data_IF_210575508031
#
_entry.id   IF_210575508031
#
_cell.length_a   1.000
_cell.length_b   1.000
_cell.length_c   1.000
_cell.angle_alpha   90.00
_cell.angle_beta   90.00
_cell.angle_gamma   90.00
#
_symmetry.space_group_name_H-M   'P 1'
#
loop_
_entity.id
_entity.type
_entity.pdbx_description
1 polymer ?
#
# COMPACT_ATOMS: atom_id res chain seq x y z
N UNK A 1 20.29 -11.01 16.26
CA UNK A 1 20.34 -10.98 15.10
C UNK A 1 20.14 -9.70 14.56
N UNK A 2 21.62 -9.25 13.78
CA UNK A 2 21.90 -7.48 13.42
C UNK A 2 21.50 -7.40 12.09
N UNK A 3 19.95 -6.73 11.97
CA UNK A 3 19.41 -6.22 10.85
C UNK A 3 20.43 -4.74 10.18
N UNK A 4 20.57 -4.76 9.14
CA UNK A 4 21.36 -3.46 8.09
C UNK A 4 20.33 -3.04 7.58
N UNK A 5 19.53 -4.16 7.02
CA UNK A 5 18.29 -3.30 5.66
C UNK A 5 17.20 -3.83 5.98
N UNK A 6 16.18 -2.74 5.73
CA UNK A 6 14.82 -2.92 6.08
C UNK A 6 14.22 -2.31 4.77
N UNK A 7 13.37 -3.49 4.42
CA UNK A 7 12.11 -3.23 3.45
C UNK A 7 10.77 -2.80 4.04
N UNK A 8 10.35 -2.00 3.48
CA UNK A 8 8.96 -1.04 4.31
C UNK A 8 7.89 -0.72 3.44
N UNK A 9 6.81 -1.43 3.72
CA UNK A 9 5.41 -1.10 2.71
C UNK A 9 5.33 0.25 3.20
N UNK A 10 4.66 0.78 1.99
CA UNK A 10 4.32 2.65 2.13
C UNK A 10 2.48 2.52 2.90
N UNK A 11 1.59 2.30 1.92
CA UNK A 11 -0.08 2.35 2.36
C UNK A 11 -0.17 1.78 3.25
N UNK A 12 -0.92 1.89 4.40
CA UNK A 12 -1.53 2.15 5.24
C UNK A 12 -0.08 1.13 6.22
N UNK A 13 1.21 1.42 6.15
CA UNK A 13 2.20 1.29 6.83
C UNK A 13 3.13 2.70 7.57
N UNK A 14 3.25 3.46 6.10
CA UNK A 14 3.69 4.38 6.38
C UNK A 14 2.93 5.80 6.10
N UNK A 15 2.03 5.98 5.28
CA UNK A 15 1.14 6.57 4.40
C UNK A 15 0.16 6.02 4.36
N UNK A 16 -1.17 7.30 5.13
CA UNK A 16 -2.65 6.62 5.36
C UNK A 16 -3.16 6.81 4.42
N UNK A 17 -3.50 5.68 3.74
CA UNK A 17 -4.19 5.32 2.53
C UNK A 17 -5.74 5.41 2.78
N UNK A 18 -6.18 4.88 4.07
CA UNK A 18 -7.81 4.84 4.88
C UNK A 18 -8.03 6.62 4.46
N UNK A 19 -7.36 7.35 5.10
CA UNK A 19 -7.96 8.34 5.78
C UNK A 19 -7.58 9.28 3.81
N UNK A 20 -6.70 9.25 3.72
CA UNK A 20 -6.38 10.09 2.49
C UNK A 20 -7.07 9.51 1.03
N UNK A 21 -7.21 8.35 0.78
CA UNK A 21 -8.07 7.68 0.12
C UNK A 21 -9.80 7.52 0.14
N UNK A 22 -9.95 8.00 1.21
CA UNK A 22 -11.48 8.42 1.86
C UNK A 22 -11.96 10.24 1.65
N UNK A 23 -11.04 10.59 1.54
CA UNK A 23 -11.10 12.24 1.55
C UNK A 23 -11.28 12.10 -0.03
N UNK A 24 -10.29 11.96 -0.60
CA UNK A 24 -10.11 11.71 -2.10
C UNK A 24 -11.38 11.14 -3.14
N UNK A 25 -11.82 9.72 -2.25
CA UNK A 25 -13.28 9.20 -2.78
C UNK A 25 -14.13 10.23 -2.66
N UNK A 26 -14.69 11.05 -1.04
CA UNK A 26 -15.46 12.18 -0.76
C UNK A 26 -15.68 13.16 -2.05
N UNK A 27 -14.20 13.74 -2.18
CA UNK A 27 -14.25 14.79 -3.26
C UNK A 27 -14.58 14.42 -4.53
N UNK A 28 -14.39 13.53 -5.33
CA UNK A 28 -15.40 12.29 -6.53
C UNK A 28 -16.47 12.70 -6.60
N UNK A 29 -17.14 11.79 -4.65
CA UNK A 29 -18.86 11.96 -4.81
C UNK A 29 -19.59 13.24 -4.90
N UNK A 30 -18.41 14.15 -4.69
CA UNK A 30 -18.85 15.75 -4.54
C UNK A 30 -18.82 16.27 -6.13
N UNK A 31 -18.15 16.23 -6.78
CA UNK A 31 -17.84 16.63 -8.01
C UNK A 31 -18.57 15.97 -9.18
N UNK A 32 -18.04 14.51 -9.25
CA UNK A 32 -18.81 13.69 -10.16
C UNK A 32 -20.20 13.32 -10.12
N UNK A 33 -21.02 14.30 -8.74
CA UNK A 33 -22.84 14.56 -8.79
C UNK A 33 -22.90 13.02 -8.30
N UNK A 34 -22.47 11.94 -7.84
CA UNK A 34 -22.76 10.78 -7.20
C UNK A 34 -23.74 10.93 -6.38
N UNK A 35 -24.18 11.63 -6.00
CA UNK A 35 -25.80 12.13 -5.06
C UNK A 35 -26.72 11.45 -5.88
N UNK A 36 -26.41 11.73 -7.15
CA UNK A 36 -27.58 11.50 -8.17
C UNK A 36 -27.76 9.75 -7.94
N UNK A 37 -27.14 9.09 -7.65
CA UNK A 37 -26.77 7.41 -7.64
C UNK A 37 -27.08 6.90 -5.78
N UNK A 38 -26.16 7.79 -5.40
CA UNK A 38 -26.43 7.27 -4.13
C UNK A 38 -26.77 8.27 -3.20
N UNK A 39 -27.54 8.71 -1.66
CA UNK A 39 -27.70 9.51 -1.00
C UNK A 39 -26.97 10.17 -0.41
N UNK A 40 -25.94 9.14 0.36
CA UNK A 40 -25.17 9.59 0.76
C UNK A 40 -23.89 8.94 0.54
N UNK A 41 -22.43 9.74 1.03
CA UNK A 41 -21.34 9.66 0.73
C UNK A 41 -20.91 8.19 1.28
N UNK A 42 -21.74 7.84 2.10
CA UNK A 42 -21.48 6.48 3.50
C UNK A 42 -21.80 5.41 2.38
N UNK A 43 -23.06 5.74 1.48
CA UNK A 43 -23.63 4.56 0.93
C UNK A 43 -22.84 4.15 -0.39
N UNK A 44 -22.28 4.99 -1.00
CA UNK A 44 -21.40 5.00 -2.15
C UNK A 44 -20.13 4.02 -1.28
N UNK A 45 -19.40 4.73 -0.33
CA UNK A 45 -18.63 4.48 0.32
C UNK A 45 -18.76 2.80 0.56
N UNK A 46 -19.62 2.29 0.99
CA UNK A 46 -19.74 0.97 1.84
C UNK A 46 -20.25 0.14 0.08
N UNK A 47 -20.48 0.35 -0.70
CA UNK A 47 -20.03 -0.31 -2.27
C UNK A 47 -19.16 -0.47 -2.78
N UNK A 48 -18.42 0.87 -2.74
CA UNK A 48 -17.16 1.18 -3.18
C UNK A 48 -16.12 0.31 -2.46
N UNK A 49 -16.10 0.35 -1.45
CA UNK A 49 -14.64 -0.35 -0.62
C UNK A 49 -14.79 -1.76 -0.38
N UNK A 50 -15.64 -2.80 -0.45
CA UNK A 50 -15.61 -4.77 -0.34
C UNK A 50 -15.00 -4.28 -2.26
N UNK A 51 -15.41 -3.82 -2.93
CA UNK A 51 -15.30 -3.87 -4.69
C UNK A 51 -13.74 -3.86 -4.63
N UNK A 52 -13.32 -3.09 -4.37
CA UNK A 52 -12.06 -2.06 -4.74
C UNK A 52 -10.95 -3.45 -3.78
N UNK A 53 -11.38 -3.97 -3.02
CA UNK A 53 -10.16 -5.23 -1.76
C UNK A 53 -10.49 -5.67 -2.88
N UNK A 54 -11.34 -6.06 -3.35
CA UNK A 54 -11.81 -7.65 -4.23
C UNK A 54 -10.41 -7.23 -5.72
N UNK A 55 -10.94 -6.30 -6.22
CA UNK A 55 -9.89 -5.84 -7.42
C UNK A 55 -8.29 -5.69 -7.14
N UNK A 56 -7.99 -5.31 -5.80
CA UNK A 56 -6.79 -5.60 -5.61
C UNK A 56 -6.17 -6.81 -5.52
N UNK A 57 -6.87 -7.89 -4.57
CA UNK A 57 -6.62 -8.56 -4.16
C UNK A 57 -6.34 -9.30 -5.62
N UNK A 58 -7.59 -9.70 -6.63
CA UNK A 58 -7.15 -10.09 -7.88
C UNK A 58 -6.31 -9.60 -9.07
N UNK A 59 -5.47 -8.20 -8.58
CA UNK A 59 -4.41 -7.93 -9.43
C UNK A 59 -3.35 -8.19 -8.63
N UNK A 60 -3.22 -8.45 -7.46
CA UNK A 60 -1.88 -9.07 -6.30
C UNK A 60 -1.68 -10.37 -6.85
N UNK A 61 -2.62 -11.56 -7.11
CA UNK A 61 -3.12 -12.78 -7.54
C UNK A 61 -2.82 -12.53 -9.29
N UNK A 62 -2.73 -11.39 -10.02
CA UNK A 62 -2.58 -11.53 -11.27
C UNK A 62 -3.37 -12.34 -12.35
N UNK A 63 -4.72 -12.33 -11.41
CA UNK A 63 -6.00 -12.98 -12.38
C UNK A 63 -6.57 -11.62 -13.08
N UNK A 64 -6.47 -10.35 -12.85
CA UNK A 64 -6.58 -9.13 -13.40
C UNK A 64 -5.24 -8.20 -14.21
N UNK A 65 -5.82 -7.19 -14.76
CA UNK A 65 -4.44 -6.28 -15.06
C UNK A 65 -4.94 -5.25 -14.52
N UNK A 66 -3.79 -4.38 -14.42
CA UNK A 66 -3.80 -2.70 -13.88
C UNK A 66 -5.13 -2.09 -14.60
N UNK A 67 -5.45 -2.12 -15.82
CA UNK A 67 -6.03 -1.41 -16.79
C UNK A 67 -7.63 -1.74 -16.32
N UNK A 68 -7.77 -3.05 -16.00
CA UNK A 68 -8.79 -3.51 -15.65
C UNK A 68 -9.46 -3.17 -14.06
N UNK A 69 -8.17 -3.15 -13.11
CA UNK A 69 -8.57 -2.77 -11.63
C UNK A 69 -8.83 -1.54 -12.05
N UNK A 70 -8.12 -0.27 -12.68
CA UNK A 70 -8.37 0.91 -12.43
C UNK A 70 -9.68 1.39 -13.61
N UNK A 71 -10.25 0.70 -14.57
CA UNK A 71 -11.63 0.98 -14.85
C UNK A 71 -12.48 0.61 -13.80
N UNK A 72 -12.53 -0.84 -13.45
CA UNK A 72 -13.58 -1.47 -12.99
C UNK A 72 -13.93 -1.48 -10.99
N UNK A 73 -13.04 -0.56 -10.61
CA UNK A 73 -13.03 -0.03 -9.58
C UNK A 73 -14.53 1.12 -9.05
N UNK A 74 -14.49 1.93 -10.56
CA UNK A 74 -15.17 2.90 -10.76
C UNK A 74 -16.33 2.35 -11.14
N UNK A 75 -16.14 1.97 -12.10
CA UNK A 75 -17.52 1.36 -13.08
C UNK A 75 -18.38 0.60 -12.26
N UNK A 76 -18.01 -0.43 -11.78
CA UNK A 76 -19.21 -1.21 -11.38
C UNK A 76 -19.73 -0.86 -10.11
N UNK A 77 -19.69 0.21 -9.07
CA UNK A 77 -20.49 0.87 -8.47
C UNK A 77 -21.55 1.20 -8.99
N UNK A 78 -21.48 1.94 -10.22
CA UNK A 78 -22.27 2.93 -11.30
C UNK A 78 -22.86 1.87 -12.06
N UNK A 79 -22.38 0.87 -12.41
CA UNK A 79 -22.89 -0.14 -13.47
C UNK A 79 -24.50 -0.38 -13.40
N UNK A 80 -25.22 -0.57 -11.77
CA UNK A 80 -26.07 -0.75 -11.61
C UNK A 80 -27.62 0.11 -12.16
N UNK A 81 -26.94 1.85 -12.10
CA UNK A 81 -27.69 2.81 -12.53
C UNK A 81 -27.39 2.82 -13.97
N UNK A 82 -27.20 1.98 -14.77
CA UNK A 82 -27.09 1.90 -16.22
C UNK A 82 -25.61 2.31 -17.05
N UNK A 83 -24.86 2.82 -16.12
CA UNK A 83 -23.62 3.49 -16.16
C UNK A 83 -22.49 2.39 -16.91
N UNK A 84 -22.33 2.53 -18.34
CA UNK A 84 -20.84 1.03 -18.65
C UNK A 84 -20.06 1.67 -19.56
N UNK A 85 -20.35 2.86 -19.62
CA UNK A 85 -18.75 3.48 -20.20
C UNK A 85 -17.46 3.11 -19.58
N UNK A 86 -16.81 2.55 -20.04
CA UNK A 86 -15.76 2.23 -19.25
C UNK A 86 -14.53 3.59 -19.52
N UNK A 87 -14.50 4.53 -20.35
CA UNK A 87 -13.81 6.02 -20.54
C UNK A 87 -14.36 6.51 -19.03
N UNK A 88 -15.87 6.80 -18.79
CA UNK A 88 -16.15 7.39 -17.81
C UNK A 88 -15.52 7.30 -16.49
N UNK A 89 -15.23 6.09 -16.08
CA UNK A 89 -14.64 5.17 -15.36
C UNK A 89 -13.29 5.55 -15.05
N UNK A 90 -12.56 5.10 -16.19
CA UNK A 90 -11.21 5.78 -16.51
C UNK A 90 -10.81 7.27 -15.83
N UNK A 91 -11.47 8.23 -16.66
CA UNK A 91 -11.37 9.62 -16.23
C UNK A 91 -11.47 9.91 -14.50
N UNK A 92 -12.79 8.93 -13.94
CA UNK A 92 -12.58 9.12 -12.61
C UNK A 92 -11.60 8.05 -11.79
N UNK A 93 -10.90 7.26 -12.26
CA UNK A 93 -9.71 6.52 -11.79
C UNK A 93 -8.41 8.08 -11.97
N UNK A 94 -8.12 8.43 -13.22
CA UNK A 94 -7.16 8.82 -13.95
C UNK A 94 -7.48 10.34 -12.49
N UNK A 95 -8.25 11.43 -12.45
CA UNK A 95 -8.64 11.72 -10.97
C UNK A 95 -8.54 11.57 -9.86
N UNK A 96 -9.08 10.74 -9.89
CA UNK A 96 -8.89 10.33 -8.04
C UNK A 96 -6.95 9.63 -7.98
N UNK A 97 -6.03 9.36 -8.61
CA UNK A 97 -4.84 8.62 -8.47
C UNK A 97 -4.45 10.34 -8.47
N UNK A 98 -4.66 11.42 -8.92
CA UNK A 98 -4.03 12.52 -9.20
C UNK A 98 -4.30 13.45 -7.69
N UNK A 99 -5.44 13.62 -7.44
CA UNK A 99 -5.84 13.65 -6.37
C UNK A 99 -4.62 12.88 -4.79
N UNK A 100 -5.33 11.51 -5.11
CA UNK A 100 -4.24 10.89 -4.06
C UNK A 100 -3.25 11.10 -4.03
N UNK A 101 -2.43 11.53 -5.31
CA UNK A 101 -0.50 12.45 -5.18
C UNK A 101 -0.39 13.04 -4.33
N UNK A 102 -1.93 14.15 -4.14
CA UNK A 102 -1.16 15.27 -3.65
C UNK A 102 -2.03 15.28 -1.77
N UNK A 103 -2.11 14.67 -1.35
CA UNK A 103 -2.81 13.69 -0.31
C UNK A 103 -1.28 13.58 0.53
N UNK A 104 -1.20 13.85 1.77
CA UNK A 104 0.37 13.66 2.34
C UNK A 104 -0.15 12.93 3.79
N UNK A 105 -1.10 12.70 4.04
CA UNK A 105 -1.40 12.34 5.56
C UNK A 105 -0.66 11.00 6.03
N UNK A 106 0.62 11.10 7.03
CA UNK A 106 1.20 10.22 7.23
C UNK A 106 0.67 9.14 8.38
N UNK A 107 0.96 8.15 8.42
CA UNK A 107 0.69 7.50 10.14
C UNK A 107 1.35 7.55 11.50
N UNK A 108 0.63 8.32 12.47
CA UNK A 108 1.59 8.53 13.59
C UNK A 108 2.75 7.90 13.82
N UNK A 109 3.39 8.84 13.83
CA UNK A 109 4.62 8.69 14.30
C UNK A 109 5.55 7.92 13.24
N UNK A 110 4.77 8.13 11.71
CA UNK A 110 6.14 7.26 10.76
C UNK A 110 7.37 8.48 11.09
N UNK A 111 7.34 10.25 10.97
CA UNK A 111 8.45 10.53 10.66
C UNK A 111 9.74 10.29 11.64
N UNK A 112 9.09 10.44 13.22
CA UNK A 112 9.96 10.16 14.26
C UNK A 112 10.93 8.60 14.48
N UNK A 113 9.78 7.73 13.71
CA UNK A 113 10.40 6.11 13.32
C UNK A 113 11.23 6.28 12.79
N UNK A 114 11.54 7.10 11.36
CA UNK A 114 11.87 7.27 10.18
C UNK A 114 13.63 7.51 10.39
N UNK A 115 13.16 9.18 11.20
CA UNK A 115 14.79 9.82 11.76
C UNK A 115 15.10 8.68 12.97
N UNK A 116 14.36 8.20 13.95
CA UNK A 116 15.48 7.13 14.73
C UNK A 116 16.40 6.07 14.07
N UNK A 117 15.55 5.35 12.73
CA UNK A 117 16.15 4.37 11.65
C UNK A 117 17.35 4.73 10.76
N UNK A 118 16.93 6.52 10.71
CA UNK A 118 18.00 6.75 9.41
C UNK A 118 19.35 6.49 9.23
N UNK A 119 20.13 6.93 10.68
CA UNK A 119 21.14 6.60 11.17
C UNK A 119 22.06 5.29 11.25
N UNK A 120 20.71 3.84 11.62
CA UNK A 120 21.10 2.91 11.69
C UNK A 120 21.34 2.04 10.25
N UNK A 121 20.16 2.08 9.68
CA UNK A 121 19.72 1.07 8.66
C UNK A 121 19.64 1.70 7.74
N UNK A 122 19.92 0.90 6.45
CA UNK A 122 19.54 1.08 5.01
C UNK A 122 18.05 0.75 4.93
N UNK A 123 17.03 1.97 4.38
CA UNK A 123 15.93 1.70 3.67
C UNK A 123 15.41 2.02 2.77
N UNK A 124 14.28 1.05 2.23
CA UNK A 124 14.09 0.26 0.91
C UNK A 124 12.43 0.50 1.00
N UNK A 125 11.84 1.08 0.34
CA UNK A 125 10.25 1.38 0.09
C UNK A 125 9.99 -0.39 -0.75
N UNK A 126 9.44 -0.86 -0.19
CA UNK A 126 8.94 -2.26 -1.30
C UNK A 126 7.19 -2.28 -1.20
N UNK A 127 6.75 -2.00 -2.51
CA UNK A 127 5.35 -1.41 -2.42
C UNK A 127 4.80 -2.20 -4.12
N UNK A 128 2.92 -2.48 -3.60
CA UNK A 128 2.56 -3.22 -5.22
C UNK A 128 1.79 -2.06 -5.42
N UNK A 129 1.75 -0.72 -4.92
CA UNK A 129 0.89 0.67 -5.87
C UNK A 129 1.56 0.95 -7.24
N UNK A 130 1.07 1.83 -7.92
CA UNK A 130 1.16 2.00 -9.07
C UNK A 130 2.34 3.09 -9.11
N UNK A 131 3.20 2.60 -10.00
CA UNK A 131 4.79 3.66 -9.90
C UNK A 131 4.53 5.16 -10.38
N UNK A 132 3.74 5.82 -11.10
CA UNK A 132 3.66 6.91 -11.18
C UNK A 132 2.32 7.84 -9.89
N UNK A 133 1.62 7.21 -9.02
CA UNK A 133 1.39 7.34 -7.54
C UNK A 133 2.71 7.50 -6.45
N UNK A 134 3.06 6.21 -6.27
CA UNK A 134 3.64 6.27 -5.52
C UNK A 134 5.23 7.30 -5.08
N UNK A 135 5.83 7.19 -6.50
CA UNK A 135 7.16 8.47 -6.63
C UNK A 135 6.25 9.64 -6.15
N UNK A 136 5.06 9.73 -6.60
CA UNK A 136 4.21 11.31 -6.00
C UNK A 136 4.23 11.26 -4.45
N UNK A 137 3.50 10.44 -3.96
CA UNK A 137 3.60 10.24 -2.33
C UNK A 137 4.42 10.59 -1.86
N UNK A 138 5.42 9.85 -1.70
CA UNK A 138 7.13 9.80 -1.29
C UNK A 138 7.48 11.09 -1.57
N UNK A 139 7.43 11.69 -2.48
CA UNK A 139 7.78 12.77 -2.66
C UNK A 139 7.06 14.38 -2.10
N UNK A 140 5.58 13.90 -2.02
CA UNK A 140 4.59 14.90 -1.91
C UNK A 140 4.78 15.26 -0.04
N UNK A 141 5.21 13.73 0.70
CA UNK A 141 4.74 13.75 1.75
C UNK A 141 6.25 13.93 2.37
N UNK A 142 7.35 14.57 1.93
CA UNK A 142 8.74 14.48 2.62
C UNK A 142 9.08 12.96 2.95
N UNK A 143 8.92 12.06 2.33
CA UNK A 143 9.62 10.69 2.96
C UNK A 143 10.65 10.35 1.79
N UNK A 144 10.83 10.66 0.69
CA UNK A 144 12.04 10.56 -0.10
C UNK A 144 13.71 10.66 1.00
N UNK A 145 13.72 11.62 1.53
CA UNK A 145 15.16 11.44 1.60
C UNK A 145 15.53 10.83 2.89
N UNK A 146 14.63 9.38 3.32
CA UNK A 146 14.79 8.72 4.09
C UNK A 146 15.37 6.82 3.22
N UNK A 147 14.82 6.98 2.13
CA UNK A 147 15.04 5.83 1.46
C UNK A 147 16.10 5.79 0.17
N UNK A 148 17.05 4.98 0.42
CA UNK A 148 17.83 5.04 -0.77
C UNK A 148 17.38 4.61 -2.18
N UNK A 149 16.11 3.50 -2.26
CA UNK A 149 15.78 2.68 -3.24
C UNK A 149 13.93 2.72 -2.97
N UNK A 150 13.56 2.80 -3.92
CA UNK A 150 11.94 2.28 -4.48
C UNK A 150 11.91 1.32 -5.28
N UNK A 151 11.05 0.21 -4.47
CA UNK A 151 10.75 -1.18 -5.01
C UNK A 151 9.35 -1.26 -5.60
N UNK A 152 9.05 -1.21 -6.64
CA UNK A 152 7.69 -1.20 -7.33
C UNK A 152 7.55 -2.92 -7.75
N UNK A 153 6.32 -2.94 -7.45
CA UNK A 153 5.87 -4.50 -7.88
C UNK A 153 5.75 -4.19 -9.69
N UNK A 154 5.64 -2.73 -10.25
CA UNK A 154 6.14 -3.16 -11.80
C UNK A 154 7.64 -2.87 -11.98
N UNK A 155 8.09 -2.54 -11.52
CA UNK A 155 9.92 -2.74 -12.07
C UNK A 155 10.28 -4.17 -11.74
N UNK A 156 9.58 -5.24 -11.19
CA UNK A 156 9.99 -6.42 -10.55
C UNK A 156 9.20 -7.65 -11.52
N UNK A 157 8.15 -6.97 -12.28
CA UNK A 157 7.23 -7.59 -13.16
C UNK A 157 6.12 -8.38 -12.31
N UNK A 158 6.20 -8.13 -11.22
CA UNK A 158 5.61 -9.30 -10.03
C UNK A 158 5.14 -8.20 -9.27
N UNK A 159 4.28 -8.94 -8.25
CA UNK A 159 3.35 -8.18 -6.98
C UNK A 159 4.34 -9.02 -5.59
N UNK A 160 4.18 -8.48 -4.39
CA UNK A 160 4.04 -9.23 -3.13
C UNK A 160 2.77 -9.98 -3.33
N UNK A 161 2.24 -10.79 -2.62
CA UNK A 161 3.36 -12.01 -1.77
C UNK A 161 4.16 -12.79 -2.11
N UNK A 162 4.93 -12.49 -3.99
CA UNK A 162 5.29 -13.30 -4.83
C UNK A 162 6.83 -13.33 -4.14
N UNK A 163 7.52 -14.10 -4.29
CA UNK A 163 8.85 -14.40 -3.84
C UNK A 163 10.22 -13.72 -4.44
N UNK A 164 9.65 -13.57 -5.72
CA UNK A 164 10.21 -13.03 -7.26
C UNK A 164 10.48 -11.84 -6.41
N UNK A 165 9.58 -10.73 -5.94
CA UNK A 165 9.55 -9.48 -5.67
C UNK A 165 10.77 -9.19 -4.33
N UNK A 166 10.54 -9.93 -3.29
CA UNK A 166 11.64 -10.41 -2.36
C UNK A 166 12.92 -10.06 -3.01
N UNK A 167 13.00 -11.27 -3.90
CA UNK A 167 14.30 -11.33 -4.74
C UNK A 167 14.67 -10.57 -5.22
N UNK A 168 14.15 -9.67 -6.15
CA UNK A 168 14.19 -8.32 -7.00
C UNK A 168 15.12 -7.61 -6.12
N UNK A 169 13.79 -6.98 -5.09
CA UNK A 169 14.40 -5.73 -3.98
C UNK A 169 16.12 -6.22 -3.27
N UNK A 170 16.35 -7.46 -3.30
CA UNK A 170 17.10 -7.84 -2.34
C UNK A 170 18.63 -7.60 -3.12
N UNK A 171 18.70 -8.42 -4.45
CA UNK A 171 19.28 -7.82 -5.76
C UNK A 171 19.82 -6.58 -5.62
N UNK A 172 18.93 -6.13 -6.27
CA UNK A 172 18.81 -4.32 -6.72
C UNK A 172 19.05 -3.50 -5.18
N UNK A 173 19.11 -3.68 -4.13
CA UNK A 173 19.89 -3.30 -2.79
C UNK A 173 21.07 -3.94 -2.57
N UNK A 174 21.64 -4.67 -3.12
CA UNK A 174 22.67 -5.35 -2.41
C UNK A 174 22.18 -5.75 -0.79
N UNK A 175 21.05 -6.04 -0.69
CA UNK A 175 21.08 -6.73 0.77
C UNK A 175 21.40 -8.48 1.10
N UNK A 176 21.50 -8.82 1.79
CA UNK A 176 21.45 -10.31 2.50
C UNK A 176 20.30 -10.02 3.31
N UNK A 177 19.20 -11.62 3.11
CA UNK A 177 18.05 -12.04 3.58
C UNK A 177 18.56 -12.26 5.22
N UNK A 178 19.57 -12.70 5.43
CA UNK A 178 19.41 -12.29 7.08
C UNK A 178 19.97 -11.58 7.62
N UNK A 179 20.17 -10.31 7.04
CA UNK A 179 20.41 -8.68 7.35
C UNK A 179 19.06 -7.81 6.87
N UNK A 180 18.26 -8.24 6.61
CA UNK A 180 17.16 -7.53 6.20
C UNK A 180 16.14 -7.87 7.05
N UNK A 181 14.76 -6.75 7.16
CA UNK A 181 13.69 -7.08 7.87
C UNK A 181 12.82 -6.47 6.97
N UNK A 182 11.12 -7.25 6.57
CA UNK A 182 10.11 -6.41 6.16
C UNK A 182 9.80 -5.84 7.48
N UNK A 183 8.79 -4.45 7.29
CA UNK A 183 7.98 -4.16 8.06
C UNK A 183 6.80 -3.61 6.95
N UNK A 184 5.52 -3.71 7.52
CA UNK A 184 4.16 -3.88 6.79
C UNK A 184 3.06 -4.23 7.55
N UNK A 185 1.66 -3.62 6.98
CA UNK A 185 0.50 -3.92 7.90
C UNK A 185 0.24 -5.41 7.01
N UNK A 186 0.35 -5.26 5.90
CA UNK A 186 -0.47 -6.30 4.97
C UNK A 186 -0.05 -7.69 5.29
N UNK A 187 -0.68 -8.90 6.00
CA UNK A 187 -0.66 -10.15 6.31
C UNK A 187 0.00 -10.76 5.20
N UNK A 188 -0.42 -10.40 4.33
CA UNK A 188 -0.70 -11.88 2.94
C UNK A 188 0.56 -11.15 2.00
N UNK A 189 0.41 -9.59 2.01
CA UNK A 189 1.69 -9.16 0.80
C UNK A 189 2.69 -9.44 1.50
N UNK A 190 2.41 -8.65 2.69
CA UNK A 190 4.25 -7.82 3.57
C UNK A 190 4.78 -9.60 4.39
N UNK A 191 3.78 -9.86 5.36
CA UNK A 191 4.30 -10.98 5.99
C UNK A 191 4.50 -12.13 5.47
N UNK A 192 3.71 -12.81 4.99
CA UNK A 192 3.38 -13.88 4.26
C UNK A 192 4.45 -13.94 3.15
N UNK A 193 4.20 -13.12 2.23
CA UNK A 193 5.71 -12.82 1.17
C UNK A 193 6.91 -12.62 1.82
N UNK A 194 7.58 -12.23 3.05
CA UNK A 194 8.31 -12.13 3.38
C UNK A 194 9.17 -13.11 4.09
N UNK A 195 8.20 -13.96 4.71
CA UNK A 195 8.77 -15.20 5.14
C UNK A 195 8.60 -16.06 4.26
N UNK A 196 7.90 -16.14 3.29
CA UNK A 196 8.27 -17.36 2.11
C UNK A 196 9.54 -17.13 1.13
N UNK A 197 10.03 -15.73 1.78
CA UNK A 197 10.79 -15.57 0.88
C UNK A 197 12.07 -15.22 1.98
N UNK A 198 12.10 -15.93 3.15
CA UNK A 198 12.83 -16.76 4.31
C UNK A 198 13.24 -15.21 4.96
N UNK A 199 12.71 -14.22 4.62
CA UNK A 199 12.86 -12.25 5.46
C UNK A 199 12.43 -12.64 6.99
N UNK A 200 12.85 -11.73 7.79
CA UNK A 200 12.39 -11.76 8.97
C UNK A 200 11.29 -10.47 8.54
N UNK A 201 9.82 -10.42 9.80
CA UNK A 201 8.97 -9.92 9.35
C UNK A 201 8.80 -9.13 10.65
N UNK A 202 8.24 -7.49 10.80
CA UNK A 202 7.97 -6.89 11.44
C UNK A 202 6.18 -6.80 10.86
N UNK A 203 5.43 -7.38 11.92
CA UNK A 203 3.74 -6.81 11.51
C UNK A 203 3.63 -5.98 11.85
N UNK A 204 2.98 -4.39 10.99
CA UNK A 204 2.38 -3.24 12.01
C UNK A 204 0.66 -3.67 11.88
N UNK A 205 0.22 -4.09 13.12
CA UNK A 205 -1.28 -4.70 13.19
C UNK A 205 -1.85 -3.32 14.48
N UNK A 206 -1.87 -2.51 14.41
CA UNK A 206 -2.75 -1.60 15.41
C UNK A 206 -4.54 -2.34 15.60
N UNK A 207 -4.82 -3.25 14.35
CA UNK A 207 -6.26 -3.87 14.66
C UNK A 207 -6.36 -4.74 15.96
N UNK A 208 -5.00 -4.79 15.83
CA UNK A 208 -4.91 -6.36 17.12
C UNK A 208 -5.44 -7.99 16.35
N UNK A 209 -5.39 -7.80 14.75
CA UNK A 209 -5.97 -9.26 14.49
C UNK A 209 -5.34 -10.28 14.60
N UNK A 210 -5.55 -11.53 14.79
CA UNK A 210 -5.30 -12.83 15.14
C UNK A 210 -4.37 -13.23 14.04
N UNK A 211 -2.88 -13.91 13.77
CA UNK A 211 -2.21 -14.08 12.96
C UNK A 211 -2.58 -15.69 12.14
N UNK A 212 -2.54 -15.38 11.06
CA UNK A 212 -3.00 -16.16 10.03
C UNK A 212 -2.31 -17.41 9.57
N UNK A 213 -2.11 -18.57 10.06
CA UNK A 213 -1.43 -20.44 10.09
C UNK A 213 0.16 -20.04 10.35
N UNK A 214 0.55 -19.00 10.87
CA UNK A 214 2.03 -18.83 11.59
C UNK A 214 1.72 -17.58 12.61
N UNK A 215 3.26 -17.75 13.02
CA UNK A 215 3.69 -16.45 13.97
C UNK A 215 4.85 -15.63 13.23
N UNK A 216 4.47 -13.97 13.05
CA UNK A 216 5.45 -13.06 12.57
C UNK A 216 6.73 -13.09 13.54
N UNK A 217 8.10 -12.51 13.15
CA UNK A 217 9.07 -12.78 13.63
C UNK A 217 8.62 -11.83 14.73
N UNK A 218 8.14 -11.06 14.68
CA UNK A 218 7.66 -9.36 15.30
C UNK A 218 6.64 -8.94 14.90
N UNK A 219 5.30 -8.74 16.16
CA UNK A 219 4.02 -7.73 15.95
C UNK A 219 3.99 -6.25 16.71
N UNK A 220 3.53 -5.16 15.89
CA UNK A 220 3.42 -4.20 16.83
C UNK A 220 2.22 -3.60 16.52
N UNK A 221 1.80 -2.44 17.53
CA UNK A 221 0.25 -2.43 17.31
C UNK A 221 0.57 -0.86 16.94
N UNK A 222 1.85 0.05 16.95
CA UNK A 222 2.05 0.90 16.62
C UNK A 222 3.42 1.03 16.36
N UNK A 223 3.83 2.44 15.70
CA UNK A 223 5.07 2.44 14.75
C UNK A 223 6.33 2.98 16.07
N UNK A 224 5.70 3.18 17.61
CA UNK A 224 6.49 3.77 18.20
C UNK A 224 7.46 2.15 18.33
N UNK A 225 6.23 1.21 18.72
CA UNK A 225 7.04 0.04 19.37
C UNK A 225 8.52 -1.01 18.23
N UNK A 226 7.88 -0.43 17.09
CA UNK A 226 9.28 -0.80 16.07
C UNK A 226 10.65 -0.22 16.77
N UNK A 227 10.47 0.99 17.24
CA UNK A 227 12.19 1.16 18.02
C UNK A 227 12.16 0.40 19.26
N UNK A 228 11.51 -0.63 19.82
CA UNK A 228 12.44 -1.30 20.80
C UNK A 228 12.77 -2.55 20.61
N UNK A 229 12.72 -3.00 18.71
CA UNK A 229 12.82 -4.26 18.17
C UNK A 229 14.26 -3.85 17.67
N UNK A 230 13.76 -3.02 17.17
CA UNK A 230 15.20 -1.78 15.98
C UNK A 230 16.16 -0.72 16.63
#
# INVERSE_FOLDING_TARGET
MTYRNLFIDLDDTLWDIHHNGRECLEEIYHDYHYRNYYPTFEEYYNVYMPGNHRLWAMYRQGEIRKEELIVERFLAPVRPFGITDPSYAKRLSDDFLERTTRKTRLIEGTLELLDYLRPKYRMFILSNGFREVQHKKIENSGLKPYFEKIFLSEDAGTNKPHPDMFTYALKNSNSRRNQTVMIGDSWDADIAGARNSRIDQIWFNPGSLPPQGFQPTYTVQDLAGIREIL
#
